data_IF_212339628413
#
_entry.id   IF_212339628413
#
_cell.length_a   1.000
_cell.length_b   1.000
_cell.length_c   1.000
_cell.angle_alpha   90.00
_cell.angle_beta   90.00
_cell.angle_gamma   90.00
#
_symmetry.space_group_name_H-M   'P 1'
#
loop_
_entity.id
_entity.type
_entity.pdbx_description
1 polymer ?
#
# COMPACT_ATOMS: atom_id res chain seq x y z
N UNK A 1 -15.98 -4.96 -3.21
CA UNK A 1 -14.51 -4.01 -2.95
C UNK A 1 -14.19 -3.11 -1.80
N UNK A 2 -13.36 -2.96 -1.35
CA UNK A 2 -12.65 -2.65 -0.41
C UNK A 2 -13.19 -0.49 -0.19
N UNK A 3 -13.22 0.12 0.97
CA UNK A 3 -14.45 0.97 1.16
C UNK A 3 -13.14 2.32 0.04
N UNK A 4 -11.92 2.34 0.69
CA UNK A 4 -11.11 3.02 0.01
C UNK A 4 -10.67 3.13 -1.32
N UNK A 5 -10.46 1.64 -1.70
CA UNK A 5 -10.08 1.14 -2.90
C UNK A 5 -10.00 2.18 -4.47
N UNK A 6 -10.94 2.51 -4.33
CA UNK A 6 -11.70 3.29 -5.35
C UNK A 6 -10.62 5.16 -4.98
N UNK A 7 -10.49 5.23 -4.42
CA UNK A 7 -9.03 6.62 -4.21
C UNK A 7 -7.33 6.31 -4.78
N UNK A 8 -7.24 5.07 -5.05
CA UNK A 8 -6.36 4.47 -5.58
C UNK A 8 -6.39 5.29 -7.48
N UNK A 9 -7.14 5.31 -7.29
CA UNK A 9 -7.25 5.72 -8.92
C UNK A 9 -7.32 4.58 -9.94
N UNK A 10 -7.42 3.60 -9.67
CA UNK A 10 -6.93 1.74 -10.21
C UNK A 10 -7.55 1.80 -11.42
N UNK A 11 -9.40 1.37 -10.41
CA UNK A 11 -10.42 0.46 -11.15
C UNK A 11 -10.97 -0.24 -10.69
N UNK A 12 -11.47 -1.00 -11.37
CA UNK A 12 -12.65 -1.92 -10.14
C UNK A 12 -12.09 -3.21 -10.50
N UNK A 13 -10.79 -3.58 -10.71
CA UNK A 13 -10.21 -4.49 -10.62
C UNK A 13 -9.78 -4.90 -9.38
N UNK A 14 -9.36 -6.33 -8.88
CA UNK A 14 -8.36 -6.72 -7.82
C UNK A 14 -6.98 -6.62 -8.10
N UNK A 15 -6.46 -6.46 -7.03
CA UNK A 15 -5.16 -5.91 -6.59
C UNK A 15 -4.40 -7.39 -5.96
N UNK A 16 -2.96 -7.91 -5.80
CA UNK A 16 -2.34 -8.48 -5.49
C UNK A 16 -1.46 -7.98 -4.74
N UNK A 17 -1.23 -8.14 -3.39
CA UNK A 17 0.22 -7.58 -2.74
C UNK A 17 1.51 -8.46 -2.62
N UNK A 18 2.70 -7.91 -3.68
CA UNK A 18 3.24 -9.07 -3.44
C UNK A 18 4.46 -8.45 -2.47
N UNK A 19 4.95 -7.70 -1.91
CA UNK A 19 5.65 -7.15 -0.85
C UNK A 19 5.49 -6.15 -0.13
N UNK A 20 6.06 -6.64 1.19
CA UNK A 20 5.72 -5.19 2.16
C UNK A 20 7.06 -5.08 2.63
N UNK A 21 7.34 -3.86 2.66
CA UNK A 21 9.31 -3.74 3.14
C UNK A 21 8.59 -2.16 4.28
N UNK A 22 9.38 -3.04 5.35
CA UNK A 22 9.37 -1.75 6.58
C UNK A 22 11.04 -0.96 6.60
N UNK A 23 11.19 0.15 6.70
CA UNK A 23 12.26 1.08 6.45
C UNK A 23 12.45 1.68 7.96
N UNK A 24 13.35 2.45 7.99
CA UNK A 24 13.38 3.78 8.62
C UNK A 24 12.72 3.31 10.06
N UNK A 25 12.92 1.64 10.63
CA UNK A 25 13.01 1.32 11.89
C UNK A 25 11.30 1.56 11.95
N UNK A 26 10.45 1.60 10.78
CA UNK A 26 9.10 1.48 10.96
C UNK A 26 8.82 2.98 10.75
N UNK A 27 9.40 4.07 10.20
CA UNK A 27 8.58 4.86 10.25
C UNK A 27 8.31 5.31 8.68
N UNK A 28 8.61 4.45 8.17
CA UNK A 28 8.25 4.23 6.67
C UNK A 28 7.92 2.47 5.86
N UNK A 29 6.58 2.02 4.84
CA UNK A 29 6.04 1.27 4.64
C UNK A 29 5.94 1.22 3.67
N UNK A 30 6.65 0.43 2.67
CA UNK A 30 6.16 0.49 1.64
C UNK A 30 5.21 -1.13 0.68
N UNK A 31 4.29 -1.04 0.42
CA UNK A 31 3.56 -1.97 -0.05
C UNK A 31 3.61 -2.00 -1.79
N UNK A 32 4.31 -3.12 -1.77
CA UNK A 32 4.28 -3.55 -3.85
C UNK A 32 3.48 -4.27 -4.25
N UNK A 33 2.60 -3.47 -5.02
CA UNK A 33 1.57 -4.50 -5.81
C UNK A 33 0.98 -4.44 -6.93
N UNK A 34 0.37 -5.13 -7.54
CA UNK A 34 0.25 -5.54 -8.94
C UNK A 34 -1.24 -5.44 -9.14
N UNK A 35 -2.20 -4.55 -10.17
CA UNK A 35 -3.52 -4.69 -10.51
C UNK A 35 -3.66 -5.60 -11.37
N UNK A 36 -4.97 -6.02 -11.24
CA UNK A 36 -5.36 -6.74 -12.27
C UNK A 36 -4.26 -7.76 -12.61
N UNK A 37 -3.95 -8.85 -11.61
CA UNK A 37 -3.42 -9.72 -11.40
C UNK A 37 -2.82 -10.83 -13.00
N UNK A 38 -4.65 -11.06 -13.10
CA UNK A 38 -5.29 -11.91 -13.91
C UNK A 38 -4.83 -11.13 -15.52
N UNK A 39 -4.81 -10.19 -15.77
CA UNK A 39 -5.09 -9.61 -16.63
C UNK A 39 -3.65 -8.59 -17.04
N UNK A 40 -3.46 -7.19 -17.11
CA UNK A 40 -2.73 -6.86 -17.37
C UNK A 40 -1.55 -6.89 -16.85
N UNK A 41 -1.44 -7.07 -15.34
CA UNK A 41 -0.70 -7.05 -14.49
C UNK A 41 -0.11 -5.87 -13.88
N UNK A 42 -0.65 -4.68 -13.63
CA UNK A 42 -0.21 -3.45 -13.70
C UNK A 42 0.64 -3.16 -12.33
N UNK A 43 2.11 -2.87 -12.23
CA UNK A 43 2.50 -2.89 -11.33
C UNK A 43 2.09 -1.40 -10.33
N UNK A 44 2.00 -1.45 -9.15
CA UNK A 44 1.67 0.14 -8.60
C UNK A 44 2.45 0.03 -6.99
N UNK A 45 2.71 1.02 -6.11
CA UNK A 45 2.94 0.71 -4.71
C UNK A 45 2.71 1.78 -3.91
N UNK A 46 2.58 1.81 -2.56
CA UNK A 46 1.93 2.54 -1.51
C UNK A 46 2.99 2.65 -1.12
N UNK A 47 2.86 4.15 -0.53
CA UNK A 47 3.87 4.68 0.68
C UNK A 47 3.66 4.85 1.76
N UNK A 48 3.57 4.30 2.86
CA UNK A 48 3.40 5.40 3.95
C UNK A 48 3.76 6.06 4.66
N UNK A 49 4.78 6.73 5.02
CA UNK A 49 5.81 8.14 5.73
C UNK A 49 5.10 8.46 7.12
N UNK A 50 6.73 8.32 7.84
CA UNK A 50 6.57 9.24 9.05
C UNK A 50 5.55 8.36 9.68
N UNK A 51 5.25 7.10 10.06
CA UNK A 51 4.39 5.99 10.16
C UNK A 51 5.19 6.13 12.12
N UNK A 52 4.19 5.93 13.31
CA UNK A 52 4.03 5.85 14.34
C UNK A 52 3.70 4.74 15.23
N UNK A 53 2.49 4.16 14.38
CA UNK A 53 2.34 2.97 15.14
C UNK A 53 1.81 1.77 14.15
N UNK A 54 2.01 0.96 14.37
CA UNK A 54 2.08 -0.19 13.41
C UNK A 54 1.20 -1.20 14.29
N UNK A 55 0.44 -2.22 14.05
CA UNK A 55 -0.03 -3.41 14.30
C UNK A 55 -0.24 -4.14 12.91
N UNK A 56 0.67 -5.30 13.49
CA UNK A 56 0.48 -6.55 11.88
C UNK A 56 -0.05 -7.80 12.96
N UNK A 57 -1.38 -8.38 11.88
CA UNK A 57 -1.55 -9.94 12.50
C UNK A 57 -1.91 -10.72 11.60
N UNK A 58 -1.28 -12.07 11.44
CA UNK A 58 -1.45 -12.95 10.81
C UNK A 58 -2.40 -13.45 10.84
N UNK A 59 -3.27 -14.14 9.97
CA UNK A 59 -4.74 -14.73 9.95
C UNK A 59 -4.35 -16.24 10.04
N UNK A 60 -3.29 -16.92 8.42
CA UNK A 60 -3.41 -18.27 8.11
C UNK A 60 -1.55 -18.24 8.04
N UNK A 61 -1.30 -18.50 9.55
CA UNK A 61 0.33 -18.58 9.24
C UNK A 61 0.83 -19.98 8.10
N UNK A 62 -0.19 -20.41 8.04
CA UNK A 62 0.38 -21.38 7.17
C UNK A 62 0.57 -21.25 5.66
N UNK A 63 0.07 -20.05 5.46
CA UNK A 63 0.07 -20.13 4.16
C UNK A 63 0.93 -18.12 3.86
N UNK A 64 1.80 -18.35 4.72
CA UNK A 64 2.86 -17.21 5.26
C UNK A 64 3.99 -17.61 4.05
N UNK A 65 4.06 -19.11 3.12
CA UNK A 65 4.79 -19.12 2.18
C UNK A 65 4.84 -18.41 0.71
N UNK A 66 3.57 -18.03 1.02
CA UNK A 66 2.52 -17.80 -0.80
C UNK A 66 3.24 -16.13 -1.06
N UNK A 67 3.87 -16.01 -2.74
CA UNK A 67 4.01 -14.91 -2.58
C UNK A 67 3.44 -13.90 -2.88
N UNK A 68 2.25 -13.84 -2.96
CA UNK A 68 1.05 -12.97 -2.89
C UNK A 68 0.22 -13.11 -2.42
N UNK A 69 -0.95 -12.03 -1.87
CA UNK A 69 -1.53 -11.92 -1.21
C UNK A 69 -2.78 -11.41 -1.51
N UNK A 70 -4.05 -11.12 -1.47
CA UNK A 70 -5.09 -10.95 -2.14
C UNK A 70 -5.60 -9.47 -1.17
N UNK A 71 -5.53 -8.37 -2.24
CA UNK A 71 -6.00 -7.11 -1.35
C UNK A 71 -7.53 -7.51 -1.05
N UNK A 72 -8.08 -7.47 -0.15
CA UNK A 72 -9.50 -7.70 0.42
C UNK A 72 -9.82 -6.30 0.53
N UNK A 73 -9.09 -5.33 1.76
CA UNK A 73 -9.92 -4.57 1.55
C UNK A 73 -9.14 -3.17 2.14
N UNK A 74 -9.06 -1.82 2.07
CA UNK A 74 -8.12 -0.94 2.17
C UNK A 74 -8.67 0.30 2.64
N UNK A 75 -8.40 0.78 4.03
CA UNK A 75 -9.10 1.73 4.63
C UNK A 75 -7.76 2.85 4.32
N UNK A 76 -8.12 3.91 4.14
CA UNK A 76 -6.46 4.91 3.98
C UNK A 76 -6.77 5.63 5.46
N UNK A 77 -7.94 5.92 6.38
CA UNK A 77 -7.92 6.08 7.69
C UNK A 77 -7.74 8.19 6.92
N UNK A 78 -6.96 8.91 8.10
CA UNK A 78 -7.06 10.25 7.75
C UNK A 78 -5.67 10.46 8.11
N UNK A 79 -4.59 11.42 7.61
CA UNK A 79 -3.42 11.20 7.75
C UNK A 79 -3.14 12.18 8.70
N UNK A 80 -2.12 12.73 9.21
CA UNK A 80 -1.42 13.69 10.21
C UNK A 80 -1.30 13.02 11.39
N UNK A 81 -1.67 11.57 11.49
CA UNK A 81 -1.74 10.69 12.58
C UNK A 81 -3.06 10.71 13.68
N UNK A 82 -4.09 11.16 12.27
CA UNK A 82 -5.37 11.01 13.25
C UNK A 82 -6.28 9.75 13.46
N UNK A 83 -6.01 8.90 12.21
CA UNK A 83 -6.85 8.09 11.81
C UNK A 83 -6.18 6.73 11.01
N UNK A 84 -5.68 5.43 11.77
CA UNK A 84 -4.76 4.47 10.94
C UNK A 84 -5.45 4.26 9.92
N UNK A 85 -4.41 3.70 8.95
CA UNK A 85 -4.86 3.39 7.30
C UNK A 85 -4.96 1.94 8.11
N UNK A 86 -5.75 1.22 7.39
CA UNK A 86 -6.17 -0.25 8.06
C UNK A 86 -6.12 -1.45 6.57
N UNK A 87 -5.06 -2.58 6.01
CA UNK A 87 -4.92 -3.10 5.05
C UNK A 87 -4.92 -4.53 5.58
N UNK A 88 -6.54 -5.06 4.72
CA UNK A 88 -6.93 -6.33 4.72
C UNK A 88 -6.44 -7.53 3.24
N UNK A 89 -5.74 -8.54 3.80
CA UNK A 89 -5.80 -9.59 2.70
C UNK A 89 -6.33 -10.29 2.87
N UNK A 90 -6.20 -11.64 2.39
CA UNK A 90 -6.19 -12.93 2.65
C UNK A 90 -5.35 -13.70 3.58
N UNK A 91 -4.13 -13.13 3.73
CA UNK A 91 -3.25 -13.64 4.86
C UNK A 91 -2.79 -12.91 6.04
N UNK A 92 -2.93 -11.33 5.87
CA UNK A 92 -2.72 -10.67 6.65
C UNK A 92 -3.69 -9.58 6.63
N UNK A 93 -3.49 -8.57 8.36
CA UNK A 93 -4.32 -7.48 8.72
C UNK A 93 -3.01 -6.64 9.32
N UNK A 94 -2.96 -5.45 8.93
CA UNK A 94 -1.91 -4.69 9.07
C UNK A 94 -2.47 -2.92 9.23
N UNK A 95 -2.34 -2.54 10.51
CA UNK A 95 -3.02 -1.31 10.86
C UNK A 95 -1.83 -0.17 11.07
N UNK A 96 -1.90 0.78 10.61
CA UNK A 96 -0.75 2.10 10.43
C UNK A 96 -0.74 3.23 10.71
N UNK A 97 -0.18 3.90 11.35
CA UNK A 97 -0.62 5.24 12.24
C UNK A 97 0.17 6.17 11.01
N UNK A 98 0.09 6.74 10.07
CA UNK A 98 0.85 7.36 9.54
C UNK A 98 0.47 9.16 9.46
N UNK A 99 1.79 9.60 9.08
CA UNK A 99 1.41 11.39 8.58
C UNK A 99 0.93 12.01 7.39
N UNK A 100 1.56 10.81 6.01
CA UNK A 100 1.22 11.13 5.22
C UNK A 100 1.56 9.90 4.35
N UNK A 101 1.10 9.66 2.60
CA UNK A 101 1.12 8.40 2.09
C UNK A 101 1.20 9.05 0.64
N UNK A 102 1.55 8.29 -0.05
CA UNK A 102 1.74 8.53 -1.79
C UNK A 102 1.43 6.83 -2.70
N UNK A 103 1.34 7.02 -3.87
CA UNK A 103 1.38 5.88 -4.90
C UNK A 103 1.63 6.34 -5.61
N UNK A 104 2.19 5.41 -5.72
CA UNK A 104 3.07 5.12 -7.70
C UNK A 104 2.39 4.42 -8.47
N UNK A 105 2.48 4.62 -9.59
CA UNK A 105 1.79 3.63 -10.74
C UNK A 105 2.69 3.82 -12.03
N UNK A 106 2.64 2.33 -12.33
CA UNK A 106 3.47 2.50 -13.68
C UNK A 106 3.85 1.14 -13.51
N UNK A 107 4.81 1.08 -14.82
CA UNK A 107 5.90 0.19 -14.76
C UNK A 107 6.81 -0.08 -13.64
N UNK A 108 7.50 -1.08 -13.49
CA UNK A 108 8.61 -0.95 -13.09
C UNK A 108 9.68 0.37 -12.78
N UNK A 109 9.75 0.82 -11.67
CA UNK A 109 10.46 2.08 -11.24
C UNK A 109 11.79 1.69 -11.15
N UNK A 110 12.25 2.75 -11.65
CA UNK A 110 13.89 3.19 -11.66
C UNK A 110 14.03 4.58 -10.72
N UNK A 111 15.03 4.82 -10.09
CA UNK A 111 15.38 5.75 -9.13
C UNK A 111 14.81 6.83 -9.56
N UNK A 112 14.89 7.57 -11.26
CA UNK A 112 14.45 8.64 -11.65
C UNK A 112 12.69 8.85 -11.57
N UNK A 113 12.10 7.31 -12.06
CA UNK A 113 10.84 7.34 -11.77
C UNK A 113 10.19 7.24 -10.44
N UNK A 114 10.82 7.13 -9.79
CA UNK A 114 10.28 6.88 -8.53
C UNK A 114 9.76 8.00 -7.68
N UNK A 115 11.06 9.13 -8.25
CA UNK A 115 11.28 10.43 -7.77
C UNK A 115 10.56 11.70 -8.46
N UNK A 116 10.08 11.03 -9.26
CA UNK A 116 9.05 11.92 -10.10
C UNK A 116 7.83 11.30 -9.60
N UNK A 117 7.55 10.71 -9.67
CA UNK A 117 6.11 10.02 -8.99
C UNK A 117 5.62 10.23 -7.18
N UNK A 118 7.08 10.14 -6.93
CA UNK A 118 6.46 10.73 -5.31
C UNK A 118 6.46 12.09 -5.09
N UNK A 119 7.08 12.71 -6.31
CA UNK A 119 6.89 14.69 -6.29
C UNK A 119 5.15 14.37 -6.06
N UNK A 120 4.64 13.81 -7.29
CA UNK A 120 3.45 14.07 -7.69
C UNK A 120 2.37 14.01 -6.85
N UNK A 121 2.67 12.79 -6.15
CA UNK A 121 2.15 12.11 -5.24
C UNK A 121 1.99 13.27 -3.88
N UNK A 122 3.12 13.50 -3.44
CA UNK A 122 3.45 14.58 -2.38
C UNK A 122 2.72 16.13 -2.70
N UNK A 123 2.59 16.09 -3.63
CA UNK A 123 1.56 17.39 -4.39
C UNK A 123 0.33 17.49 -3.16
N UNK A 124 0.00 16.87 -3.62
CA UNK A 124 -1.47 17.05 -2.73
C UNK A 124 -1.58 16.25 -1.71
N UNK A 125 -0.96 15.14 -1.32
CA UNK A 125 -1.00 14.33 0.03
C UNK A 125 -0.23 15.59 1.16
N UNK A 126 0.38 16.32 0.68
CA UNK A 126 1.16 16.75 1.25
C UNK A 126 0.65 18.26 1.38
N UNK A 127 0.23 18.13 1.43
CA UNK A 127 0.57 18.68 0.96
C UNK A 127 0.43 19.27 1.30
#
# INVERSE_FOLDING_TARGET
MPDDYNLLNLGGLTSLITNVNVSLWGNEILFECIYDPTGDRLPYSIVFHDCRDISWEVFHPEDVKDPEADLIGIHLGEDAHRKSALIHTDIFEISILYGSFSIHKGEKLNSEDLETEVLVSQAQAVV
#
